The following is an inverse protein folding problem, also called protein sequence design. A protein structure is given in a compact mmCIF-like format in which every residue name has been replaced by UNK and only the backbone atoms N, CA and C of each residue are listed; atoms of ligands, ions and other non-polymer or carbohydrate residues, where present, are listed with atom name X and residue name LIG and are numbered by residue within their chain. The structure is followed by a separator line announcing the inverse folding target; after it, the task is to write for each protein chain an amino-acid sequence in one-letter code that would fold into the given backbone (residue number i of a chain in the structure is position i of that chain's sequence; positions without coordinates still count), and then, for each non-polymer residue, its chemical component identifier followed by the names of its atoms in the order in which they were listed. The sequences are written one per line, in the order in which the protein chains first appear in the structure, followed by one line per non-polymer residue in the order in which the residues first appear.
data_IF_258670930297
#
_entry.id   IF_258670930297
#
_cell.length_a   1.000
_cell.length_b   1.000
_cell.length_c   1.000
_cell.angle_alpha   90.00
_cell.angle_beta   90.00
_cell.angle_gamma   90.00
#
_symmetry.space_group_name_H-M   'P 1'
#
loop_
_entity.id
_entity.type
_entity.pdbx_description
1 polymer ?
#
# COMPACT_ATOMS: atom_id res chain seq x y z
N UNK A 1 -9.04 -14.89 -6.93
CA UNK A 1 -9.04 -13.73 -5.84
C UNK A 1 -8.77 -13.47 -4.73
N UNK A 2 -9.19 -14.54 -3.70
CA UNK A 2 -9.54 -14.42 -2.18
C UNK A 2 -8.05 -13.99 -1.54
N UNK A 3 -7.33 -14.21 -1.96
CA UNK A 3 -6.14 -13.67 -1.74
C UNK A 3 -5.73 -12.28 -1.77
N UNK A 4 -5.74 -11.67 -3.05
CA UNK A 4 -6.23 -10.49 -3.45
C UNK A 4 -6.78 -9.65 -2.21
N UNK A 5 -8.27 -10.48 -2.47
CA UNK A 5 -9.10 -9.45 -1.55
C UNK A 5 -8.71 -9.42 0.14
N UNK A 6 -8.20 -10.71 0.21
CA UNK A 6 -7.52 -10.68 2.06
C UNK A 6 -6.29 -9.84 2.35
N UNK A 7 -5.15 -9.47 1.21
CA UNK A 7 -4.53 -8.62 1.77
C UNK A 7 -4.39 -6.89 0.81
N UNK A 8 -5.82 -6.69 0.12
CA UNK A 8 -5.69 -5.69 0.15
C UNK A 8 -7.62 -5.50 -0.03
N UNK A 9 -7.88 -5.27 1.11
CA UNK A 9 -9.43 -5.29 1.01
C UNK A 9 -10.03 -3.80 0.42
N UNK A 10 -9.00 -3.43 0.83
CA UNK A 10 -9.71 -1.52 0.64
C UNK A 10 -9.42 -1.73 -1.16
N UNK A 11 -8.69 -1.95 -1.99
CA UNK A 11 -8.86 -2.26 -3.44
C UNK A 11 -10.05 -2.98 -3.83
N UNK A 12 -10.56 -3.57 -3.42
CA UNK A 12 -11.78 -4.72 -4.12
C UNK A 12 -12.84 -3.64 -3.52
N UNK A 13 -12.99 -2.55 -3.15
CA UNK A 13 -14.72 -1.62 -3.12
C UNK A 13 -14.27 -0.80 -3.56
N UNK A 14 -13.33 -0.60 -5.09
CA UNK A 14 -13.61 0.58 -5.84
C UNK A 14 -14.34 0.13 -7.33
N UNK A 15 -15.70 0.62 -6.93
CA UNK A 15 -16.73 0.17 -8.14
C UNK A 15 -17.34 1.82 -8.75
N UNK A 16 -16.49 3.12 -8.30
CA UNK A 16 -16.89 4.13 -8.69
C UNK A 16 -15.49 4.75 -8.43
N UNK A 17 -15.17 6.41 -9.03
CA UNK A 17 -14.19 7.05 -9.18
C UNK A 17 -13.65 7.48 -8.20
N UNK A 18 -14.70 7.74 -7.11
CA UNK A 18 -14.56 8.21 -5.57
C UNK A 18 -14.37 6.78 -4.87
N UNK A 19 -14.43 5.98 -5.07
CA UNK A 19 -14.21 4.81 -4.37
C UNK A 19 -12.60 4.66 -4.64
N UNK A 20 -12.53 4.73 -5.77
CA UNK A 20 -10.79 4.12 -6.15
C UNK A 20 -9.87 5.25 -5.30
N UNK A 21 -10.50 6.64 -6.12
CA UNK A 21 -9.78 7.65 -5.47
C UNK A 21 -9.61 7.35 -3.32
N UNK A 22 -10.93 7.21 -2.87
CA UNK A 22 -10.81 7.05 -1.35
C UNK A 22 -9.51 5.54 -1.24
N UNK A 23 -9.46 4.37 -2.02
CA UNK A 23 -8.56 3.42 -1.64
C UNK A 23 -7.10 4.06 -1.75
N UNK A 24 -7.16 4.79 -2.79
CA UNK A 24 -5.64 5.66 -3.64
C UNK A 24 -5.36 6.18 -1.91
N UNK A 25 -6.17 6.79 -1.41
CA UNK A 25 -6.13 8.07 -0.75
C UNK A 25 -5.35 7.09 0.77
N UNK A 26 -5.86 6.18 1.19
CA UNK A 26 -6.03 4.66 2.57
C UNK A 26 -4.35 4.36 2.28
N UNK A 27 -3.92 3.93 1.07
CA UNK A 27 -3.01 3.24 0.79
C UNK A 27 -1.47 4.35 0.63
N UNK A 28 -1.75 5.60 0.19
CA UNK A 28 -1.15 6.74 0.52
C UNK A 28 -0.55 7.47 1.79
N UNK A 29 -1.80 7.35 2.67
CA UNK A 29 -1.72 7.70 4.30
C UNK A 29 -0.85 6.20 4.90
N UNK A 30 -1.55 5.58 4.84
CA UNK A 30 -0.17 4.56 5.17
C UNK A 30 0.74 4.07 4.59
N UNK A 31 1.19 4.21 3.39
CA UNK A 31 2.83 4.47 3.23
C UNK A 31 3.16 6.13 3.73
N UNK A 32 2.90 7.25 3.80
CA UNK A 32 3.29 8.05 4.63
C UNK A 32 3.89 7.82 6.41
N UNK A 33 2.49 7.16 6.73
CA UNK A 33 2.63 6.99 8.33
C UNK A 33 3.93 6.03 8.38
N UNK A 34 4.15 4.76 7.18
CA UNK A 34 4.55 4.04 7.56
C UNK A 34 5.97 4.29 7.28
N UNK A 35 6.32 5.16 6.35
CA UNK A 35 7.43 5.57 5.34
C UNK A 35 8.45 6.33 6.59
N UNK A 36 7.32 7.38 7.41
CA UNK A 36 7.69 8.44 8.46
C UNK A 36 8.44 7.56 9.82
N UNK A 37 7.35 6.66 10.45
CA UNK A 37 7.67 5.59 11.26
C UNK A 37 9.55 4.99 10.76
N UNK A 38 9.40 4.16 9.81
CA UNK A 38 10.34 3.65 9.50
C UNK A 38 11.82 4.54 9.23
N UNK A 39 11.26 5.43 8.68
CA UNK A 39 12.57 6.70 8.39
C UNK A 39 12.86 7.16 9.87
N UNK A 40 11.95 7.28 10.95
CA UNK A 40 12.79 7.81 12.09
C UNK A 40 13.42 6.56 12.93
N UNK A 41 12.89 5.07 12.94
CA UNK A 41 13.67 4.09 13.30
C UNK A 41 15.06 4.01 12.42
N UNK A 42 15.01 4.07 11.00
CA UNK A 42 16.32 4.26 10.45
C UNK A 42 17.39 5.21 10.65
N UNK A 43 17.11 5.95 11.36
CA UNK A 43 18.30 6.75 12.03
C UNK A 43 19.36 5.88 12.85
N UNK A 44 18.89 4.93 13.48
CA UNK A 44 19.73 3.78 14.53
C UNK A 44 20.61 2.91 13.81
N UNK A 45 21.96 3.69 13.48
CA UNK A 45 22.99 3.55 12.88
C UNK A 45 23.46 1.18 12.89
N UNK A 46 22.38 0.57 13.45
CA UNK A 46 23.06 -0.73 14.10
C UNK A 46 21.63 -1.39 13.03
N UNK A 47 20.23 -0.64 12.98
CA UNK A 47 19.71 -1.31 12.81
C UNK A 47 18.67 -0.73 11.61
N UNK A 48 19.36 0.33 10.91
CA UNK A 48 18.63 1.02 9.80
C UNK A 48 18.65 0.79 8.77
N UNK A 49 19.77 -0.59 7.90
CA UNK A 49 19.23 -1.56 7.30
C UNK A 49 18.18 -2.33 7.40
N UNK A 50 17.88 -2.79 7.96
CA UNK A 50 16.68 -3.42 8.66
C UNK A 50 15.29 -2.80 8.60
N UNK A 51 15.16 -1.42 9.04
CA UNK A 51 14.32 -0.59 8.47
C UNK A 51 14.35 -0.03 7.49
N UNK A 52 15.33 0.23 6.61
CA UNK A 52 15.28 0.39 5.18
C UNK A 52 14.69 -0.97 4.15
N UNK A 53 14.90 -2.09 4.73
CA UNK A 53 14.24 -3.27 3.61
C UNK A 53 12.89 -2.89 4.08
N UNK A 54 12.39 -3.16 5.29
CA UNK A 54 11.19 -3.23 5.88
C UNK A 54 10.91 -2.01 4.94
N UNK A 55 11.07 -0.44 4.92
CA UNK A 55 10.26 0.46 3.91
C UNK A 55 10.10 0.02 2.60
N UNK A 56 11.37 -0.78 2.37
CA UNK A 56 11.29 -0.78 0.67
C UNK A 56 10.30 -2.19 0.52
N UNK A 57 9.93 -2.92 1.70
CA UNK A 57 8.83 -3.89 1.64
C UNK A 57 7.40 -3.17 1.14
N UNK A 58 7.26 -2.17 2.65
CA UNK A 58 5.97 -1.73 2.37
C UNK A 58 5.71 -0.79 1.60
N UNK A 59 6.60 0.21 0.51
CA UNK A 59 6.60 0.78 -0.20
C UNK A 59 6.29 0.04 -1.49
N UNK A 60 6.74 -1.23 -1.86
CA UNK A 60 6.64 -2.08 -2.74
C UNK A 60 5.29 -2.94 -2.52
N UNK A 61 4.50 -3.21 -1.51
CA UNK A 61 3.09 -3.30 -0.59
C UNK A 61 2.21 -2.43 -1.36
N UNK A 62 2.65 -1.05 -1.08
CA UNK A 62 1.81 0.26 -0.95
C UNK A 62 1.62 0.65 -2.54
N UNK A 63 2.57 0.69 -3.47
CA UNK A 63 2.58 0.27 -4.95
C UNK A 63 1.73 -1.06 -5.39
N UNK A 64 1.72 -2.49 -5.04
CA UNK A 64 1.23 -3.56 -5.66
C UNK A 64 -0.60 -3.55 -5.08
N UNK A 65 -0.55 -2.50 -4.01
CA UNK A 65 -2.21 -2.23 -3.88
C UNK A 65 -2.76 -1.08 -4.38
N UNK A 66 -2.07 -0.04 -4.93
CA UNK A 66 -2.49 0.46 -5.79
C UNK A 66 -2.98 0.01 -7.35
N UNK A 67 -1.89 -0.84 -7.88
CA UNK A 67 -2.20 -1.18 -9.27
C UNK A 67 -3.36 -2.11 -8.79
N UNK A 68 -3.32 -2.97 -8.09
CA UNK A 68 -4.84 -4.15 -8.09
C UNK A 68 -5.78 -3.29 -7.70
N UNK A 69 -6.15 -1.57 -6.98
CA UNK A 69 -7.13 -0.88 -7.20
C UNK A 69 -7.41 -0.33 -8.26
N UNK A 70 -6.29 -0.10 -9.25
CA UNK A 70 -6.41 0.45 -10.82
C UNK A 70 -6.99 -0.99 -11.51
N UNK A 71 -6.64 -2.06 -11.55
CA UNK A 71 -7.36 -3.19 -12.17
C UNK A 71 -8.56 -3.75 -11.78
N UNK A 72 -8.61 -3.50 -10.33
CA UNK A 72 -10.29 -3.28 -10.15
C UNK A 72 -11.00 -2.75 -10.84
N UNK A 73 -10.90 -1.24 -10.52
CA UNK A 73 -11.65 -0.24 -10.95
C UNK A 73 -11.97 -0.61 -12.51
N UNK A 74 -10.98 -0.96 -13.16
CA UNK A 74 -11.09 -1.49 -14.45
C UNK A 74 -11.33 -2.53 -14.78
N UNK A 75 -12.40 -3.39 -14.04
CA UNK A 75 -12.83 -4.10 -14.04
C UNK A 75 -12.30 -5.41 -14.76
N UNK A 76 -11.11 -5.52 -15.13
CA UNK A 76 -9.75 -6.51 -15.28
C UNK A 76 -10.24 -7.84 -14.02
N UNK A 77 -10.20 -6.99 -12.60
CA UNK A 77 -9.89 -8.14 -11.63
C UNK A 77 -11.45 -8.18 -11.22
N UNK A 78 -12.02 -9.18 -10.60
CA UNK A 78 -13.44 -9.60 -10.04
C UNK A 78 -13.22 -9.78 -8.26
#
# INVERSE_FOLDING_TARGET
MDFLKKFFPFSFKAKDVASLLISLLVYIVIDIVCGVVIGLLAKLPLIGWLFGLLGGLVGLYATVGIVVAILVFLKVLK
#
